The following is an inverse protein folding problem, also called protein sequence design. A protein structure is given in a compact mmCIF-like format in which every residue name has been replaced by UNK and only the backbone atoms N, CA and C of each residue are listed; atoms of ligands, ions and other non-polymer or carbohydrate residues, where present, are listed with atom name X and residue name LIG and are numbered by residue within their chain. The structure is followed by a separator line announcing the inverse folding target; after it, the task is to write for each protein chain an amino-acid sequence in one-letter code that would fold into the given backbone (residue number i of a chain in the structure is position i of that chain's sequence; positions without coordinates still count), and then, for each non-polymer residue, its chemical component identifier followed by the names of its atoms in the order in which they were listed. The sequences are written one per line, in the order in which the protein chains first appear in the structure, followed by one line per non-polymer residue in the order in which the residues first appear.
data_IF_769759089076
#
_entry.id   IF_769759089076
#
_cell.length_a   1.000
_cell.length_b   1.000
_cell.length_c   1.000
_cell.angle_alpha   90.00
_cell.angle_beta   90.00
_cell.angle_gamma   90.00
#
_symmetry.space_group_name_H-M   'P 1'
#
loop_
_entity.id
_entity.type
_entity.pdbx_description
1 polymer ?
#
# COMPACT_ATOMS: atom_id res chain seq x y z
N UNK A 1 -30.66 2.07 34.63
CA UNK A 1 -31.12 1.53 33.29
C UNK A 1 -30.33 2.71 32.20
N UNK A 2 -30.93 3.24 32.18
CA UNK A 2 -30.66 4.87 31.00
C UNK A 2 -29.14 4.78 30.97
N UNK A 3 -28.14 5.50 32.20
CA UNK A 3 -27.21 5.56 32.34
C UNK A 3 -26.08 4.16 31.48
N UNK A 4 -26.35 2.78 32.03
CA UNK A 4 -25.52 1.94 31.91
C UNK A 4 -25.72 1.41 30.63
N UNK A 5 -26.89 1.94 29.75
CA UNK A 5 -27.08 1.52 28.30
C UNK A 5 -26.43 2.41 27.44
N UNK A 6 -26.02 3.44 27.72
CA UNK A 6 -25.57 4.97 27.16
C UNK A 6 -23.91 4.15 27.35
N UNK A 7 -23.55 4.15 29.18
CA UNK A 7 -22.42 3.39 28.55
C UNK A 7 -21.71 2.78 28.11
N UNK A 8 -22.55 1.04 27.85
CA UNK A 8 -22.75 -0.24 27.04
C UNK A 8 -21.90 0.44 25.59
N UNK A 9 -23.42 1.63 25.08
CA UNK A 9 -23.17 1.49 23.25
C UNK A 9 -21.96 2.46 23.50
N UNK A 10 -21.68 3.66 23.79
CA UNK A 10 -20.39 4.27 24.09
C UNK A 10 -18.90 3.07 23.43
N UNK A 11 -19.02 2.07 24.70
CA UNK A 11 -17.65 0.89 24.70
C UNK A 11 -17.72 0.35 23.44
N UNK A 12 -19.33 0.10 22.38
CA UNK A 12 -19.21 -1.03 22.28
C UNK A 12 -19.16 0.28 20.62
N UNK A 13 -19.57 1.41 20.42
CA UNK A 13 -19.19 2.47 19.78
C UNK A 13 -17.70 2.72 19.25
N UNK A 14 -17.31 2.14 20.93
CA UNK A 14 -15.54 2.61 20.48
C UNK A 14 -15.06 1.51 19.22
N UNK A 15 -15.21 0.55 19.71
CA UNK A 15 -14.80 -0.54 19.04
C UNK A 15 -15.03 -1.01 17.29
N UNK A 16 -16.69 -0.29 17.25
CA UNK A 16 -17.37 0.21 15.64
C UNK A 16 -16.51 1.26 15.21
N UNK A 17 -15.14 2.36 15.46
CA UNK A 17 -14.80 2.76 14.48
C UNK A 17 -14.88 4.29 15.48
N UNK A 18 -15.50 4.50 16.33
CA UNK A 18 -15.30 5.43 17.50
C UNK A 18 -14.14 6.19 18.01
N UNK A 19 -13.22 5.56 17.62
CA UNK A 19 -11.66 5.81 18.11
C UNK A 19 -11.17 6.52 16.49
N UNK A 20 -11.75 6.67 15.40
CA UNK A 20 -11.46 7.39 14.46
C UNK A 20 -11.15 8.53 14.60
N UNK A 21 -10.24 9.41 13.78
CA UNK A 21 -10.25 10.75 14.22
C UNK A 21 -10.99 11.91 13.21
N UNK A 22 -11.41 12.75 13.67
CA UNK A 22 -12.54 13.19 12.86
C UNK A 22 -11.91 14.19 11.42
N UNK A 23 -12.08 13.69 10.67
CA UNK A 23 -11.76 14.73 9.32
C UNK A 23 -12.71 15.37 9.28
N UNK A 24 -12.32 16.97 8.30
CA UNK A 24 -13.15 17.75 8.08
C UNK A 24 -13.60 17.18 6.34
N UNK A 25 -14.69 17.65 6.31
CA UNK A 25 -15.31 17.06 4.89
C UNK A 25 -14.39 17.68 3.37
N UNK A 26 -13.83 18.91 3.31
CA UNK A 26 -13.00 19.42 2.51
C UNK A 26 -11.61 18.17 2.73
N UNK A 27 -11.38 17.84 3.17
CA UNK A 27 -10.29 17.02 3.60
C UNK A 27 -10.26 15.30 2.88
N UNK A 28 -11.75 15.16 3.31
CA UNK A 28 -12.35 13.69 2.43
C UNK A 28 -12.09 13.60 1.60
N UNK A 29 -12.93 15.01 1.25
CA UNK A 29 -13.09 15.03 -1.18
C UNK A 29 -11.64 14.68 -1.18
N UNK A 30 -10.92 15.68 -0.82
CA UNK A 30 -9.24 15.92 -0.91
C UNK A 30 -8.66 14.54 -1.15
N UNK A 31 -9.43 13.80 -0.58
CA UNK A 31 -7.91 12.11 -0.42
C UNK A 31 -8.53 11.50 -1.24
N UNK A 32 -10.17 11.49 -1.17
CA UNK A 32 -10.78 10.72 -2.05
C UNK A 32 -10.49 11.36 -3.70
N UNK A 33 -10.77 12.12 -3.72
CA UNK A 33 -10.35 12.51 -5.35
C UNK A 33 -8.73 12.23 -5.28
N UNK A 34 -8.26 12.82 -4.50
CA UNK A 34 -6.45 12.03 -4.72
C UNK A 34 -6.47 10.86 -5.02
N UNK A 35 -6.89 9.89 -4.55
CA UNK A 35 -6.64 8.48 -5.06
C UNK A 35 -7.43 8.28 -6.04
N UNK A 36 -8.69 8.74 -6.42
CA UNK A 36 -9.28 8.45 -7.54
C UNK A 36 -8.19 8.68 -9.01
N UNK A 37 -7.46 10.31 -8.86
CA UNK A 37 -6.79 10.70 -10.00
C UNK A 37 -5.29 9.73 -9.88
N UNK A 38 -4.86 9.54 -9.11
CA UNK A 38 -3.70 8.54 -8.50
C UNK A 38 -3.85 7.12 -8.95
N UNK A 39 -4.50 6.16 -8.71
CA UNK A 39 -5.40 4.95 -9.57
C UNK A 39 -5.47 5.41 -10.72
N UNK A 40 -6.25 6.21 -11.44
CA UNK A 40 -6.53 6.27 -12.80
C UNK A 40 -5.22 6.79 -13.52
N UNK A 41 -4.46 7.46 -13.29
CA UNK A 41 -3.05 7.67 -13.79
C UNK A 41 -2.69 5.91 -13.90
N UNK A 42 -2.17 5.34 -12.56
CA UNK A 42 -1.66 4.28 -12.73
C UNK A 42 -2.04 2.93 -13.15
N UNK A 43 -3.38 2.97 -13.15
CA UNK A 43 -3.71 1.99 -14.09
C UNK A 43 -4.20 2.16 -15.28
N UNK A 44 -4.25 3.07 -15.53
CA UNK A 44 -4.51 3.45 -17.49
C UNK A 44 -2.89 3.63 -18.26
N UNK A 45 -2.33 3.82 -17.25
CA UNK A 45 -0.57 3.55 -17.57
C UNK A 45 0.03 2.28 -17.99
N UNK A 46 -0.21 1.54 -16.52
CA UNK A 46 -0.29 0.01 -16.64
C UNK A 46 -1.21 -0.74 -17.90
N UNK A 47 -2.11 -0.18 -18.18
CA UNK A 47 -2.89 -1.11 -19.21
C UNK A 47 -2.31 -0.65 -20.64
N UNK A 48 -1.52 0.81 -20.78
CA UNK A 48 -1.24 0.93 -22.03
C UNK A 48 0.22 0.65 -22.00
N UNK A 49 0.56 0.50 -21.07
CA UNK A 49 1.87 -0.90 -21.15
C UNK A 49 2.07 -2.50 -21.11
N UNK A 50 0.89 -2.61 -21.17
CA UNK A 50 0.25 -3.97 -21.75
C UNK A 50 0.42 -4.95 -20.03
N UNK A 51 -0.17 -4.53 -18.40
CA UNK A 51 0.25 -5.13 -17.72
C UNK A 51 -0.75 -5.30 -16.82
N UNK A 52 -2.54 -4.79 -17.49
CA UNK A 52 -3.40 -5.71 -17.55
C UNK A 52 -3.75 -6.65 -17.74
N UNK A 53 -3.06 -7.69 -17.10
CA UNK A 53 -3.76 -9.12 -17.36
C UNK A 53 -3.08 -10.36 -16.32
N UNK A 54 -3.73 -10.81 -15.46
CA UNK A 54 -3.24 -11.89 -14.51
C UNK A 54 -3.21 -11.42 -13.58
N UNK A 55 -2.04 -11.31 -13.17
CA UNK A 55 -0.81 -11.36 -11.91
C UNK A 55 -1.24 -9.85 -10.98
N UNK A 56 -1.30 -9.05 -12.78
CA UNK A 56 -1.08 -7.23 -12.21
C UNK A 56 -2.81 -6.93 -11.87
N UNK A 57 -3.89 -7.76 -11.90
CA UNK A 57 -5.27 -7.61 -11.33
C UNK A 57 -5.01 -7.40 -9.79
N UNK A 58 -3.93 -8.26 -9.27
CA UNK A 58 -3.76 -8.26 -7.69
C UNK A 58 -2.85 -7.47 -7.47
N UNK A 59 -1.74 -7.17 -7.78
CA UNK A 59 -0.96 -5.86 -8.10
C UNK A 59 -1.58 -4.50 -7.69
N UNK A 60 -2.50 -4.07 -8.74
CA UNK A 60 -3.56 -3.64 -8.90
C UNK A 60 -4.49 -3.18 -7.05
N UNK A 61 -4.96 -4.44 -6.16
CA UNK A 61 -5.45 -4.05 -5.43
C UNK A 61 -4.38 -3.49 -4.50
N UNK A 62 -3.54 -4.28 -4.30
CA UNK A 62 -2.45 -3.95 -3.16
C UNK A 62 -1.91 -2.23 -3.62
N UNK A 63 -1.85 -2.03 -4.83
CA UNK A 63 -1.67 -0.32 -5.20
C UNK A 63 -2.86 0.45 -4.70
N UNK A 64 -4.11 -0.13 -5.05
CA UNK A 64 -5.35 0.20 -3.87
C UNK A 64 -5.00 0.85 -2.93
N UNK A 65 -4.64 -0.15 -2.08
CA UNK A 65 -4.00 -0.23 -0.71
C UNK A 65 -3.13 0.59 -0.62
N UNK A 66 -2.27 0.78 -0.74
CA UNK A 66 -0.89 2.28 -1.23
C UNK A 66 -1.45 3.52 -1.75
N UNK A 67 -2.68 3.76 -2.16
CA UNK A 67 -3.48 4.66 -2.81
C UNK A 67 -3.79 5.40 -1.43
N UNK A 68 -4.54 4.56 -0.62
CA UNK A 68 -5.38 4.88 1.17
C UNK A 68 -4.00 5.33 1.49
N UNK A 69 -3.18 5.05 1.42
CA UNK A 69 -2.20 5.34 2.83
C UNK A 69 -1.34 6.62 2.13
N UNK A 70 -1.04 6.86 0.60
CA UNK A 70 -0.64 7.96 0.19
C UNK A 70 -1.27 8.98 0.13
N UNK A 71 -2.81 9.03 -0.08
CA UNK A 71 -3.81 10.24 -0.09
C UNK A 71 -4.61 10.42 1.13
N UNK A 72 -4.91 9.60 1.99
CA UNK A 72 -5.74 9.63 3.17
C UNK A 72 -4.66 9.74 4.44
N UNK A 73 -3.90 9.59 4.51
CA UNK A 73 -2.42 9.16 6.02
C UNK A 73 -1.52 9.82 5.27
N UNK A 74 -1.36 10.59 4.17
CA UNK A 74 0.03 11.23 3.96
C UNK A 74 0.97 11.42 4.96
N UNK A 75 0.62 11.81 6.14
CA UNK A 75 1.93 11.86 7.57
C UNK A 75 1.90 10.97 8.15
N UNK A 76 1.65 9.80 7.54
CA UNK A 76 2.48 8.07 7.68
C UNK A 76 4.02 8.02 7.39
N UNK A 77 4.45 7.54 8.62
CA UNK A 77 5.67 7.16 7.83
C UNK A 77 5.96 5.78 6.93
N UNK A 78 4.87 5.15 6.98
CA UNK A 78 4.53 4.03 6.04
C UNK A 78 4.25 4.40 4.63
N UNK A 79 3.84 5.65 4.22
CA UNK A 79 2.94 6.32 3.28
C UNK A 79 3.98 7.21 2.46
N UNK A 80 5.42 7.27 3.44
CA UNK A 80 6.94 7.88 2.53
C UNK A 80 7.40 7.09 1.14
N UNK A 81 7.93 7.50 0.52
CA UNK A 81 8.23 7.67 -1.07
C UNK A 81 9.36 5.93 -0.61
N UNK A 82 10.16 6.32 0.12
CA UNK A 82 11.43 5.24 0.93
C UNK A 82 10.22 3.53 0.98
N UNK A 83 9.35 4.26 2.03
CA UNK A 83 8.39 3.17 2.44
C UNK A 83 7.45 2.52 1.32
N UNK A 84 6.91 3.09 0.50
CA UNK A 84 6.04 2.78 -0.78
C UNK A 84 6.65 1.83 -1.81
N UNK A 85 7.64 2.55 -2.67
CA UNK A 85 8.74 1.99 -2.99
C UNK A 85 9.85 1.14 -3.18
N UNK A 86 10.61 0.84 -2.00
CA UNK A 86 11.62 -0.33 -1.38
C UNK A 86 10.59 -0.75 -0.55
N UNK A 87 9.60 -0.92 0.07
CA UNK A 87 8.66 -2.25 0.63
C UNK A 87 8.39 -2.67 -0.94
N UNK A 88 7.50 -1.99 -1.29
CA UNK A 88 7.17 -3.06 -2.36
C UNK A 88 7.89 -4.04 -3.48
N UNK A 89 9.17 -3.19 -3.45
CA UNK A 89 10.02 -3.94 -4.33
C UNK A 89 10.67 -4.78 -3.17
N UNK A 90 10.91 -4.44 -2.57
CA UNK A 90 11.62 -6.07 -1.48
C UNK A 90 10.90 -6.78 -1.31
N UNK A 91 9.58 -6.64 -1.51
CA UNK A 91 8.35 -7.95 -1.00
C UNK A 91 7.97 -8.69 -2.01
N UNK A 92 8.56 -7.55 -3.40
CA UNK A 92 8.20 -8.77 -4.54
C UNK A 92 9.39 -9.73 -5.14
N UNK A 93 10.80 -8.96 -4.36
CA UNK A 93 12.21 -9.70 -4.71
C UNK A 93 11.96 -11.14 -3.46
N UNK A 94 11.73 -10.76 -2.40
CA UNK A 94 11.49 -11.82 -1.55
C UNK A 94 10.17 -12.99 -1.73
N UNK A 95 9.34 -12.61 -1.93
CA UNK A 95 7.97 -13.06 -2.30
C UNK A 95 8.19 -14.27 -3.78
N UNK A 96 9.63 -13.94 -4.71
CA UNK A 96 9.69 -14.13 -6.01
C UNK A 96 10.95 -15.38 -5.40
N UNK A 97 11.79 -14.97 -4.63
CA UNK A 97 13.00 -16.02 -4.21
C UNK A 97 12.44 -17.10 -3.27
N UNK A 98 11.42 -16.87 -2.84
CA UNK A 98 10.77 -17.68 -1.86
C UNK A 98 9.67 -19.08 -2.72
N UNK A 99 9.08 -18.21 -3.96
CA UNK A 99 8.56 -19.32 -4.79
C UNK A 99 9.98 -20.19 -5.33
N UNK A 100 10.79 -19.92 -5.87
CA UNK A 100 11.82 -20.39 -6.45
C UNK A 100 12.43 -21.66 -5.72
N UNK A 101 12.95 -20.85 -4.18
CA UNK A 101 13.50 -21.91 -3.45
C UNK A 101 11.96 -23.03 -3.01
N UNK A 102 11.06 -22.85 -2.70
CA UNK A 102 10.07 -23.74 -2.14
C UNK A 102 8.74 -24.40 -3.00
N UNK A 103 8.65 -23.33 -4.17
CA UNK A 103 7.65 -24.01 -5.32
C UNK A 103 6.03 -23.13 -4.48
N UNK A 104 5.24 -23.65 -5.33
CA UNK A 104 3.88 -23.75 -4.63
C UNK A 104 3.59 -24.35 -3.51
N UNK A 105 3.76 -24.13 -2.16
CA UNK A 105 3.78 -24.88 -1.20
C UNK A 105 2.60 -23.88 -0.20
N UNK A 106 2.13 -24.86 0.41
CA UNK A 106 0.87 -23.62 1.36
C UNK A 106 2.34 -23.07 2.79
N UNK A 107 3.20 -22.94 3.25
CA UNK A 107 4.35 -22.72 3.53
C UNK A 107 4.68 -21.35 3.29
N UNK A 108 5.14 -21.59 1.89
CA UNK A 108 5.50 -20.39 0.86
C UNK A 108 4.89 -19.47 1.15
N UNK A 109 3.88 -19.26 1.57
CA UNK A 109 2.83 -18.01 1.44
C UNK A 109 3.28 -17.59 2.54
N UNK A 110 3.19 -17.80 3.82
CA UNK A 110 3.55 -17.25 5.24
C UNK A 110 4.73 -16.75 5.21
N UNK A 111 5.60 -17.69 4.92
CA UNK A 111 6.97 -17.81 5.06
C UNK A 111 7.01 -16.11 4.27
N UNK A 112 7.04 -16.13 2.48
CA UNK A 112 6.97 -15.25 2.11
C UNK A 112 6.85 -13.81 2.44
N UNK A 113 5.59 -13.50 3.44
CA UNK A 113 5.27 -12.43 4.07
C UNK A 113 5.77 -12.11 4.89
N UNK A 114 6.34 -13.13 6.35
CA UNK A 114 7.27 -12.93 7.21
C UNK A 114 8.68 -12.22 6.90
N UNK A 115 9.45 -12.91 6.23
CA UNK A 115 10.34 -12.88 5.68
C UNK A 115 10.45 -11.07 4.76
N UNK A 116 9.30 -10.66 4.26
CA UNK A 116 8.82 -9.54 3.42
C UNK A 116 9.14 -8.40 4.82
N UNK A 117 8.65 -8.43 5.79
CA UNK A 117 8.15 -7.90 6.95
C UNK A 117 9.25 -7.88 7.76
N UNK A 118 9.78 -8.77 7.92
CA UNK A 118 11.65 -8.50 8.44
C UNK A 118 12.35 -7.56 7.45
N UNK A 119 12.50 -8.04 6.52
CA UNK A 119 13.46 -7.26 5.42
C UNK A 119 12.94 -5.75 5.51
N UNK A 120 11.55 -5.51 5.19
CA UNK A 120 11.00 -3.91 5.50
C UNK A 120 11.51 -3.24 7.27
N UNK A 121 11.52 -4.02 8.32
CA UNK A 121 12.04 -3.92 9.42
C UNK A 121 13.65 -3.28 9.25
N UNK A 122 14.51 -4.10 9.15
CA UNK A 122 15.65 -3.80 8.68
C UNK A 122 16.19 -3.10 7.58
N UNK A 123 15.03 -2.63 6.34
CA UNK A 123 15.68 -1.35 5.77
C UNK A 123 14.55 -0.35 5.70
N UNK A 124 13.83 -0.34 7.09
CA UNK A 124 13.21 0.66 7.52
C UNK A 124 11.89 1.22 6.42
N UNK A 125 11.72 0.34 5.40
CA UNK A 125 10.74 0.40 4.17
C UNK A 125 9.25 0.03 4.73
N UNK A 126 8.75 -0.37 5.97
CA UNK A 126 7.56 -0.93 6.59
C UNK A 126 6.27 -0.34 5.77
N UNK A 127 5.87 -1.00 4.72
CA UNK A 127 4.50 -0.30 3.79
C UNK A 127 3.96 -1.93 4.06
N UNK A 128 1.97 -1.61 4.78
CA UNK A 128 1.50 -2.90 4.98
C UNK A 128 1.26 -3.34 3.45
N UNK A 129 0.80 -2.44 2.84
CA UNK A 129 0.48 -2.85 1.21
C UNK A 129 1.72 -3.63 0.38
N UNK A 130 2.74 -3.90 0.91
CA UNK A 130 3.83 -4.58 0.10
C UNK A 130 3.98 -6.01 0.89
N UNK A 131 3.10 -6.21 2.19
CA UNK A 131 3.00 -7.86 2.33
C UNK A 131 1.98 -8.28 1.47
N UNK A 132 1.20 -7.86 0.73
CA UNK A 132 0.16 -8.66 -0.41
C UNK A 132 1.51 -8.96 -1.04
N UNK A 133 2.36 -7.93 -2.01
CA UNK A 133 3.04 -8.12 -2.83
C UNK A 133 3.48 -9.28 -2.71
N UNK A 134 4.49 -9.50 -2.12
CA UNK A 134 4.87 -10.79 -1.65
C UNK A 134 3.84 -12.12 -1.84
N UNK A 135 2.45 -12.01 -1.59
CA UNK A 135 2.02 -12.99 -1.53
C UNK A 135 1.66 -13.25 -3.25
N UNK A 136 1.19 -12.08 -3.73
CA UNK A 136 1.07 -12.04 -5.10
C UNK A 136 1.82 -12.25 -5.81
N UNK A 137 3.04 -12.38 -5.96
CA UNK A 137 4.41 -13.15 -6.25
C UNK A 137 4.41 -14.66 -5.93
N UNK A 138 3.93 -15.10 -4.85
CA UNK A 138 4.17 -16.79 -4.79
C UNK A 138 2.74 -17.14 -5.58
N UNK A 139 1.75 -16.58 -5.49
CA UNK A 139 0.20 -16.97 -6.08
C UNK A 139 0.20 -16.51 -7.59
N UNK A 140 1.05 -15.76 -7.60
CA UNK A 140 1.13 -15.56 -9.31
C UNK A 140 2.17 -16.40 -9.74
N UNK A 141 2.83 -17.42 -8.88
CA UNK A 141 4.29 -18.05 -9.77
C UNK A 141 4.97 -17.48 -10.34
N UNK A 142 5.42 -16.18 -10.39
CA UNK A 142 6.08 -15.55 -10.55
C UNK A 142 7.71 -16.05 -10.12
N UNK A 143 8.81 -16.17 -11.59
CA UNK A 143 9.85 -16.80 -11.02
C UNK A 143 10.47 -15.83 -11.40
N UNK A 144 10.63 -14.88 -11.75
CA UNK A 144 11.26 -13.74 -12.82
C UNK A 144 11.95 -12.67 -12.23
N UNK A 145 12.59 -11.81 -11.46
CA UNK A 145 13.00 -10.54 -10.89
C UNK A 145 12.60 -9.61 -11.23
N UNK A 146 12.52 -9.72 -12.76
CA UNK A 146 12.29 -8.43 -13.84
C UNK A 146 10.48 -7.81 -13.31
N UNK A 147 10.06 -8.67 -12.26
CA UNK A 147 8.66 -8.02 -12.08
C UNK A 147 8.62 -7.31 -10.53
N UNK A 148 9.75 -7.46 -9.66
CA UNK A 148 9.69 -6.54 -8.70
C UNK A 148 9.71 -5.13 -9.58
N UNK A 149 10.67 -4.62 -10.57
CA UNK A 149 10.83 -3.57 -10.81
C UNK A 149 10.10 -3.10 -11.81
N UNK A 150 9.45 -4.09 -12.76
CA UNK A 150 8.54 -3.23 -13.68
C UNK A 150 7.52 -4.66 -14.16
N UNK A 151 5.99 -4.79 -13.13
CA UNK A 151 5.57 -3.34 -13.18
C UNK A 151 5.79 -2.99 -11.51
N UNK A 152 6.23 -4.03 -11.07
CA UNK A 152 5.88 -2.97 -9.31
C UNK A 152 6.49 -1.84 -8.97
N UNK A 153 7.87 -1.90 -9.32
CA UNK A 153 8.78 -0.16 -8.74
C UNK A 153 7.89 0.49 -9.43
N UNK A 154 7.55 0.35 -11.08
CA UNK A 154 7.36 1.75 -11.54
C UNK A 154 5.99 2.11 -11.02
N UNK A 155 5.19 1.22 -10.60
CA UNK A 155 3.98 1.88 -10.53
C UNK A 155 3.79 2.15 -8.92
N UNK A 156 4.73 1.43 -8.10
CA UNK A 156 4.80 2.25 -7.07
C UNK A 156 5.71 3.88 -6.98
N UNK A 157 6.85 4.04 -7.88
CA UNK A 157 7.24 5.53 -8.14
C UNK A 157 6.10 6.44 -8.95
N UNK A 158 5.30 6.11 -9.73
CA UNK A 158 4.06 6.75 -10.27
C UNK A 158 2.92 7.08 -9.47
N UNK A 159 2.71 6.16 -8.41
CA UNK A 159 1.65 6.72 -7.60
C UNK A 159 2.49 7.59 -6.32
N UNK A 160 3.76 8.01 -6.23
CA UNK A 160 4.26 8.52 -5.16
C UNK A 160 4.45 9.93 -5.92
N UNK A 161 4.52 10.21 -7.18
CA UNK A 161 4.78 10.75 -8.14
C UNK A 161 3.71 12.19 -8.35
N UNK A 162 2.67 11.09 -8.57
CA UNK A 162 1.15 11.75 -8.28
C UNK A 162 0.66 12.12 -7.23
N UNK A 163 0.99 11.35 -6.22
CA UNK A 163 0.71 11.63 -4.68
C UNK A 163 1.52 12.89 -4.66
N UNK A 164 2.57 13.53 -5.10
CA UNK A 164 3.13 14.55 -4.50
C UNK A 164 3.03 15.35 -5.66
N UNK A 165 2.74 15.43 -6.34
CA UNK A 165 2.09 16.60 -7.10
C UNK A 165 1.06 16.69 -6.86
N UNK A 166 -0.21 15.78 -6.48
CA UNK A 166 -1.54 16.25 -6.10
C UNK A 166 -1.61 17.31 -4.98
N UNK A 167 -0.64 16.74 -3.57
CA UNK A 167 -0.54 17.03 -2.75
C UNK A 167 -0.02 18.54 -2.19
N UNK A 168 1.26 18.69 -3.24
CA UNK A 168 1.33 20.01 -3.59
C UNK A 168 0.73 21.48 -4.05
N UNK A 169 -0.76 20.36 -5.00
CA UNK A 169 -1.39 21.38 -5.98
C UNK A 169 -2.34 21.65 -5.17
N UNK A 170 -2.63 20.87 -3.99
CA UNK A 170 -3.73 20.81 -2.92
C UNK A 170 -3.50 21.69 -2.00
N UNK A 171 -2.04 22.29 -1.68
CA UNK A 171 -1.40 22.84 -0.49
C UNK A 171 -0.95 22.42 0.53
N UNK A 172 -0.64 20.63 0.85
CA UNK A 172 -0.09 20.34 1.57
C UNK A 172 0.96 19.68 0.96
N UNK A 173 2.08 19.69 1.92
CA UNK A 173 3.36 19.20 1.61
C UNK A 173 3.32 17.83 1.65
N UNK A 174 4.13 16.88 0.55
CA UNK A 174 4.32 15.60 0.39
C UNK A 174 5.32 15.48 -0.64
N UNK A 175 6.54 14.97 -0.14
CA UNK A 175 6.73 14.01 1.44
C UNK A 175 6.98 14.93 2.23
N UNK A 176 6.48 14.37 3.63
CA UNK A 176 6.65 14.63 4.51
C UNK A 176 7.92 14.67 5.53
N UNK A 177 8.46 15.93 5.78
CA UNK A 177 10.12 16.01 6.41
C UNK A 177 9.34 15.61 7.59
N UNK A 178 10.49 14.86 8.65
CA UNK A 178 10.50 14.37 9.89
C UNK A 178 10.59 15.48 11.00
N UNK A 179 9.95 15.84 11.69
CA UNK A 179 10.08 16.70 12.82
C UNK A 179 11.02 16.82 12.95
N UNK A 180 12.17 17.57 13.07
CA UNK A 180 13.61 17.84 13.64
C UNK A 180 13.51 17.95 15.49
#
# INVERSE_FOLDING_TARGET
MRYFFKSLLKHYAFYLGGDQPTVAWVERWRSVFGAFIGLLLVFTTAKFLGELGGIGEWLMASLGASALLVFVLPQSPMAQPWAVIAGNTLSALVGILCFQLLGDALITLPLAVALSILGMFILRCLHPPAAAVALIAVLGHVGHYRYAFFPVMVDSILLILVGAIYSNLTGKSYPNKPLR
#
